data_IF_773198999689
#
_entry.id   IF_773198999689
#
_cell.length_a   1.000
_cell.length_b   1.000
_cell.length_c   1.000
_cell.angle_alpha   90.00
_cell.angle_beta   90.00
_cell.angle_gamma   90.00
#
_symmetry.space_group_name_H-M   'P 1'
#
loop_
_entity.id
_entity.type
_entity.pdbx_description
1 polymer ?
#
# COMPACT_ATOMS: atom_id res chain seq x y z
N UNK A 1 4.93 1.75 -15.70
CA UNK A 1 5.02 0.47 -14.98
C UNK A 1 3.51 0.27 -14.27
N UNK A 2 3.07 -0.93 -14.58
CA UNK A 2 1.88 -1.02 -13.83
C UNK A 2 1.75 -1.72 -12.56
N UNK A 3 1.13 -0.87 -11.73
CA UNK A 3 1.18 -1.11 -10.58
C UNK A 3 1.25 -2.18 -9.43
N UNK A 4 1.02 -3.18 -10.11
CA UNK A 4 0.67 -4.69 -9.85
C UNK A 4 -0.50 -4.94 -9.56
N UNK A 5 -1.90 -3.98 -9.41
CA UNK A 5 -2.59 -3.71 -8.77
C UNK A 5 -3.74 -4.51 -9.97
N UNK A 6 -4.65 -5.56 -9.77
CA UNK A 6 -5.63 -6.30 -10.62
C UNK A 6 -7.37 -5.38 -10.78
N UNK A 7 -7.47 -4.44 -11.93
CA UNK A 7 -8.64 -3.28 -11.88
C UNK A 7 -9.74 -4.09 -11.39
N UNK A 8 -9.65 -5.42 -11.25
CA UNK A 8 -11.15 -6.18 -11.45
C UNK A 8 -11.64 -6.68 -9.55
N UNK A 9 -10.13 -6.55 -8.57
CA UNK A 9 -10.15 -6.51 -7.55
C UNK A 9 -10.27 -5.26 -6.84
N UNK A 10 -10.91 -5.62 -5.93
CA UNK A 10 -11.16 -4.49 -5.01
C UNK A 10 -9.79 -4.45 -4.10
N UNK A 11 -9.10 -2.92 -3.42
CA UNK A 11 -7.66 -2.84 -2.58
C UNK A 11 -7.73 -4.22 -1.71
N UNK A 12 -8.80 -4.06 -0.98
CA UNK A 12 -8.64 -5.63 0.24
C UNK A 12 -8.50 -7.05 -0.41
N UNK A 13 -8.85 -7.28 -1.67
CA UNK A 13 -8.31 -8.35 -2.22
C UNK A 13 -7.28 -8.30 -2.95
N UNK A 14 -6.65 -7.10 -3.49
CA UNK A 14 -5.49 -7.13 -3.77
C UNK A 14 -4.23 -7.15 -3.01
N UNK A 15 -4.82 -6.57 -1.96
CA UNK A 15 -3.53 -7.01 -0.57
C UNK A 15 -3.80 -8.05 -0.19
N UNK A 16 -4.68 -9.16 0.23
CA UNK A 16 -4.93 -10.29 0.33
C UNK A 16 -4.48 -11.56 -0.29
N UNK A 17 -4.40 -10.65 -1.33
CA UNK A 17 -3.53 -11.83 -2.97
C UNK A 17 -2.25 -11.58 -2.75
N UNK A 18 -1.43 -10.31 -2.58
CA UNK A 18 0.07 -9.84 -2.47
C UNK A 18 0.23 -10.92 -0.75
N UNK A 19 -0.52 -10.33 -0.15
CA UNK A 19 0.15 -11.15 1.07
C UNK A 19 0.10 -12.69 1.27
N UNK A 20 -0.71 -13.41 0.37
CA UNK A 20 -1.04 -14.63 1.02
C UNK A 20 0.14 -15.54 0.17
N UNK A 21 1.12 -14.75 -0.63
CA UNK A 21 2.58 -14.99 -1.35
C UNK A 21 3.49 -14.91 -0.22
N UNK A 22 3.06 -14.27 0.99
CA UNK A 22 4.53 -14.36 1.70
C UNK A 22 4.06 -14.66 3.46
N UNK A 23 2.92 -13.55 4.05
CA UNK A 23 2.84 -14.40 4.87
C UNK A 23 0.81 -13.12 4.94
N UNK A 24 0.43 -13.81 5.59
CA UNK A 24 -1.51 -13.51 5.25
C UNK A 24 -1.54 -12.83 6.29
N UNK A 25 -2.10 -11.52 5.84
CA UNK A 25 -2.77 -10.33 6.60
C UNK A 25 -3.91 -10.40 6.42
N UNK A 26 -4.07 -10.23 8.31
CA UNK A 26 -5.78 -10.43 8.42
C UNK A 26 -6.17 -9.04 7.89
N UNK A 27 -7.93 -9.08 7.41
CA UNK A 27 -8.65 -8.01 7.47
C UNK A 27 -8.68 -6.61 7.88
N UNK A 28 -8.21 -6.88 9.01
CA UNK A 28 -8.35 -5.86 9.74
C UNK A 28 -6.66 -4.90 9.66
N UNK A 29 -6.13 -5.35 9.76
CA UNK A 29 -4.28 -4.84 9.14
C UNK A 29 -4.51 -4.02 8.16
N UNK A 30 -5.44 -4.82 7.04
CA UNK A 30 -5.11 -4.39 5.32
C UNK A 30 -5.91 -3.18 5.41
N UNK A 31 -6.72 -3.24 6.14
CA UNK A 31 -7.70 -1.83 5.96
C UNK A 31 -7.42 -0.54 7.33
N UNK A 32 -6.43 -0.71 8.15
CA UNK A 32 -5.45 -0.37 9.02
C UNK A 32 -4.23 0.04 7.72
N UNK A 33 -3.78 -0.32 7.11
CA UNK A 33 -2.87 -0.38 6.07
C UNK A 33 -3.26 1.12 4.77
N UNK A 34 -4.78 0.33 4.29
CA UNK A 34 -5.58 1.14 3.68
C UNK A 34 -5.47 2.88 4.14
N UNK A 35 -6.12 2.49 5.61
CA UNK A 35 -6.25 3.54 6.23
C UNK A 35 -5.09 4.83 6.33
N UNK A 36 -3.83 4.19 6.13
CA UNK A 36 -2.53 5.12 6.71
C UNK A 36 -2.03 5.45 4.96
N UNK A 37 -2.52 4.94 3.69
CA UNK A 37 -2.57 5.53 2.94
C UNK A 37 -3.50 6.41 1.92
N UNK A 38 -4.92 6.72 3.54
CA UNK A 38 -5.65 7.66 2.64
C UNK A 38 -6.92 7.07 1.91
N UNK A 39 -6.83 5.72 2.34
CA UNK A 39 -7.94 5.24 1.24
C UNK A 39 -9.00 4.33 2.40
N UNK A 40 -9.05 4.88 3.04
CA UNK A 40 -10.37 4.53 4.33
C UNK A 40 -11.80 4.57 3.44
N UNK A 41 -12.41 3.81 3.57
CA UNK A 41 -14.04 3.79 2.76
C UNK A 41 -13.83 3.25 1.35
N UNK A 42 -12.45 2.84 0.93
CA UNK A 42 -12.45 2.55 -0.67
C UNK A 42 -12.08 0.72 -0.70
N UNK A 43 -12.35 0.13 1.00
CA UNK A 43 -11.67 -0.76 0.95
C UNK A 43 -12.33 -2.13 -0.11
N UNK A 44 -13.78 -1.83 -0.47
CA UNK A 44 -14.57 -2.92 -1.08
C UNK A 44 -14.92 -2.29 -2.37
N UNK A 45 -14.52 -1.40 -2.64
CA UNK A 45 -14.43 -0.82 -4.22
C UNK A 45 -13.96 -0.95 -4.98
N UNK A 46 -14.55 -2.00 -6.50
CA UNK A 46 -13.47 -2.43 -7.67
C UNK A 46 -12.52 -1.23 -7.62
N UNK A 47 -11.10 -1.78 -7.81
CA UNK A 47 -9.91 -0.56 -8.11
C UNK A 47 -9.96 0.07 -9.63
N UNK A 48 -10.72 -0.73 -10.56
CA UNK A 48 -11.01 0.54 -11.56
C UNK A 48 -11.53 1.62 -11.45
N UNK A 49 -12.61 2.00 -10.26
CA UNK A 49 -12.92 3.08 -9.86
C UNK A 49 -12.50 4.20 -9.39
N UNK A 50 -10.89 3.28 -8.77
CA UNK A 50 -10.25 4.39 -8.46
C UNK A 50 -9.24 5.27 -9.20
N UNK A 51 -8.55 6.52 -9.06
CA UNK A 51 -7.84 7.21 -10.20
C UNK A 51 -6.46 6.37 -10.08
N UNK A 52 -5.59 6.76 -11.33
CA UNK A 52 -4.44 6.29 -11.09
C UNK A 52 -3.51 6.71 -9.73
N UNK A 53 -3.65 7.72 -9.27
CA UNK A 53 -3.41 8.00 -7.88
C UNK A 53 -3.80 6.92 -6.54
N UNK A 54 -4.96 7.07 -6.70
CA UNK A 54 -5.49 6.07 -5.46
C UNK A 54 -4.95 4.68 -5.90
N UNK A 55 -4.81 3.58 -7.00
CA UNK A 55 -4.61 2.82 -7.55
C UNK A 55 -3.01 2.79 -7.11
N UNK A 56 -1.81 3.73 -7.13
CA UNK A 56 -0.78 3.73 -6.84
C UNK A 56 -0.93 3.61 -5.13
N UNK A 57 -1.63 4.21 -4.56
CA UNK A 57 -1.67 4.32 -2.90
C UNK A 57 -1.89 2.94 -2.53
N UNK A 58 -3.02 2.56 -2.81
CA UNK A 58 -2.73 0.88 -3.05
C UNK A 58 -1.74 -0.33 -3.30
N UNK A 59 -1.10 0.51 -3.85
CA UNK A 59 -0.02 -0.77 -4.22
C UNK A 59 1.07 0.35 -2.72
N UNK A 60 0.95 0.91 -2.88
CA UNK A 60 2.31 1.62 -1.43
C UNK A 60 1.54 1.06 -0.14
N UNK A 61 0.07 0.80 0.24
CA UNK A 61 -0.12 0.25 1.46
C UNK A 61 -0.10 -1.19 1.87
N UNK A 62 0.52 -1.73 1.05
CA UNK A 62 1.54 -2.98 1.56
C UNK A 62 2.92 -2.62 2.20
N UNK A 63 3.49 -2.04 2.20
CA UNK A 63 4.56 -1.46 3.08
C UNK A 63 3.97 -1.46 4.58
N UNK A 64 3.02 -0.69 4.89
CA UNK A 64 2.21 -1.07 6.12
C UNK A 64 1.68 -2.17 6.86
N UNK A 65 1.88 -3.40 5.83
CA UNK A 65 1.77 -4.09 6.31
C UNK A 65 2.99 -5.39 6.92
N UNK A 66 3.14 -6.64 7.45
CA UNK A 66 4.11 -7.31 7.45
C UNK A 66 5.16 -7.46 6.08
N UNK A 67 6.30 -6.50 6.90
CA UNK A 67 7.34 -6.23 5.86
C UNK A 67 8.54 -6.82 5.47
N UNK A 68 8.86 -7.42 4.72
CA UNK A 68 10.36 -7.77 4.34
C UNK A 68 11.42 -7.06 4.71
N UNK A 69 12.49 -7.42 5.43
CA UNK A 69 13.80 -6.43 5.69
C UNK A 69 14.14 -5.56 4.33
N UNK A 70 13.87 -6.15 2.63
CA UNK A 70 14.19 -4.98 1.75
C UNK A 70 12.96 -4.90 1.30
N UNK A 71 13.13 -3.09 0.76
CA UNK A 71 11.91 -2.70 -0.30
C UNK A 71 12.83 -2.12 -1.34
N UNK A 72 12.23 -2.43 -2.22
CA UNK A 72 12.76 -2.21 -3.70
C UNK A 72 11.50 -0.96 -4.19
N UNK A 73 11.74 0.31 -3.95
CA UNK A 73 10.37 1.03 -4.43
C UNK A 73 10.70 2.05 -5.56
N UNK A 74 10.39 2.33 -6.46
CA UNK A 74 10.41 2.41 -7.99
C UNK A 74 9.69 3.95 -8.24
N UNK A 75 9.88 4.93 -7.77
CA UNK A 75 9.20 6.54 -8.19
C UNK A 75 7.96 6.51 -7.27
N UNK A 76 8.15 5.86 -5.72
CA UNK A 76 7.22 5.61 -4.70
C UNK A 76 6.91 7.22 -4.09
N UNK A 77 7.00 8.03 -4.23
CA UNK A 77 6.55 9.52 -3.96
C UNK A 77 4.94 10.07 -5.33
N UNK A 78 5.49 9.45 -6.44
CA UNK A 78 4.44 9.86 -7.26
C UNK A 78 3.22 9.43 -7.06
N UNK A 79 2.56 10.90 -7.62
CA UNK A 79 1.22 10.83 -7.43
C UNK A 79 0.88 10.88 -5.51
N UNK A 80 1.95 11.32 -4.53
CA UNK A 80 1.14 11.44 -3.66
C UNK A 80 1.09 12.98 -3.06
N UNK A 81 0.32 13.61 -2.47
CA UNK A 81 0.48 15.28 -2.12
C UNK A 81 1.18 15.10 -1.26
N UNK A 82 1.57 16.43 -0.91
CA UNK A 82 2.75 16.95 0.73
C UNK A 82 2.45 15.95 2.05
N UNK A 83 1.15 15.63 2.01
CA UNK A 83 0.91 15.06 3.25
C UNK A 83 1.20 13.41 3.10
N UNK A 84 1.01 12.68 2.01
CA UNK A 84 1.25 11.40 1.76
C UNK A 84 2.74 11.32 1.64
N UNK A 85 3.23 12.42 0.98
CA UNK A 85 4.74 11.90 1.02
C UNK A 85 4.99 12.30 2.81
N UNK A 86 4.92 13.18 3.23
CA UNK A 86 5.39 13.38 4.67
C UNK A 86 5.27 12.17 5.67
N UNK A 87 4.46 11.01 5.02
CA UNK A 87 3.56 9.87 5.94
C UNK A 87 4.47 9.07 5.26
N UNK A 88 4.70 8.92 4.25
CA UNK A 88 6.03 8.04 3.36
C UNK A 88 6.88 8.20 3.83
N UNK A 89 7.74 9.41 3.95
CA UNK A 89 9.01 9.26 4.44
C UNK A 89 9.58 9.12 5.93
N UNK A 90 8.21 9.47 6.82
CA UNK A 90 8.21 8.94 8.19
C UNK A 90 8.45 7.21 8.25
N UNK A 91 7.31 6.75 7.45
CA UNK A 91 7.25 5.13 7.72
C UNK A 91 8.71 4.40 6.82
N UNK A 92 9.14 4.99 5.65
CA UNK A 92 10.81 4.76 5.16
C UNK A 92 11.66 5.07 6.32
N UNK A 93 11.80 6.05 7.23
CA UNK A 93 12.51 6.29 8.42
C UNK A 93 12.84 5.06 9.32
N UNK A 94 11.41 4.66 9.59
CA UNK A 94 11.10 4.30 10.60
C UNK A 94 11.09 2.81 10.46
N UNK A 95 11.19 2.02 9.14
CA UNK A 95 11.37 0.64 8.81
C UNK A 95 13.50 1.00 8.75
N UNK A 96 13.54 1.92 8.23
CA UNK A 96 15.56 1.82 8.54
C UNK A 96 15.76 1.65 9.81
N UNK A 97 15.01 2.50 10.36
CA UNK A 97 15.61 2.71 12.03
C UNK A 97 15.18 0.79 12.63
N UNK A 98 14.26 0.18 12.64
CA UNK A 98 14.07 -1.07 12.53
C UNK A 98 15.11 -1.76 12.28
N UNK A 99 15.88 -2.02 11.45
CA UNK A 99 16.77 -2.65 10.45
C UNK A 99 16.41 -2.99 9.04
N UNK A 100 15.36 -2.84 8.74
CA UNK A 100 14.98 -2.45 7.34
C UNK A 100 16.00 -1.85 6.45
N UNK A 101 16.15 -2.14 5.10
CA UNK A 101 16.90 -1.63 4.11
C UNK A 101 15.47 -0.87 2.90
#
# INVERSE_FOLDING_TARGET
HAAGIKDLLTPEENLSWLCALHTPAGREAIWQALAAVGLRGFEDVPSHTLSAGQQRRVALARLYLDSPPLWILDEPFTALDKQGVAQLEEHLAQHCENGGM
#
